data_IF_763953787747
#
_entry.id   IF_763953787747
#
_cell.length_a   1.000
_cell.length_b   1.000
_cell.length_c   1.000
_cell.angle_alpha   90.00
_cell.angle_beta   90.00
_cell.angle_gamma   90.00
#
_symmetry.space_group_name_H-M   'P 1'
#
loop_
_entity.id
_entity.type
_entity.pdbx_description
1 polymer ?
#
# COMPACT_ATOMS: atom_id res chain seq x y z
N UNK A 1 -9.25 -15.55 -7.50
CA UNK A 1 -8.98 -16.91 -6.78
C UNK A 1 -7.44 -17.11 -7.61
N UNK A 2 -6.79 -17.13 -8.86
CA UNK A 2 -5.40 -17.11 -9.09
C UNK A 2 -4.68 -16.03 -9.17
N UNK A 3 -5.18 -15.19 -9.98
CA UNK A 3 -4.40 -13.48 -9.92
C UNK A 3 -4.35 -12.89 -8.60
N UNK A 4 -4.85 -13.51 -7.42
CA UNK A 4 -4.53 -12.68 -6.20
C UNK A 4 -3.61 -13.85 -5.06
N UNK A 5 -2.81 -14.88 -6.03
CA UNK A 5 -1.70 -15.78 -5.52
C UNK A 5 -0.74 -15.09 -6.01
N UNK A 6 -0.59 -14.40 -7.47
CA UNK A 6 0.52 -13.78 -7.56
C UNK A 6 1.14 -13.25 -6.48
N UNK A 7 -0.27 -11.72 -6.21
CA UNK A 7 0.79 -10.37 -5.69
C UNK A 7 0.86 -10.71 -4.01
N UNK A 8 0.56 -11.82 -3.50
CA UNK A 8 0.00 -11.83 -2.31
C UNK A 8 1.17 -12.07 -1.44
N UNK A 9 2.67 -12.19 -2.16
CA UNK A 9 3.81 -11.92 -1.08
C UNK A 9 4.28 -10.84 -0.96
N UNK A 10 4.17 -10.29 -2.46
CA UNK A 10 4.39 -8.92 -2.57
C UNK A 10 3.80 -8.06 -1.45
N UNK A 11 2.45 -8.16 -1.64
CA UNK A 11 1.76 -7.26 -0.25
C UNK A 11 2.18 -7.79 1.03
N UNK A 12 2.25 -8.93 1.34
CA UNK A 12 2.49 -8.72 2.76
C UNK A 12 4.13 -8.02 3.20
N UNK A 13 4.81 -8.35 2.18
CA UNK A 13 6.08 -7.64 2.05
C UNK A 13 5.88 -6.42 2.27
N UNK A 14 4.86 -5.50 1.47
CA UNK A 14 4.49 -4.38 1.44
C UNK A 14 4.14 -3.68 2.90
N UNK A 15 3.39 -4.51 2.92
CA UNK A 15 2.26 -4.34 4.83
C UNK A 15 3.41 -4.56 5.81
N UNK A 16 4.17 -5.53 5.99
CA UNK A 16 5.64 -5.49 6.60
C UNK A 16 6.20 -4.56 6.50
N UNK A 17 6.48 -3.67 5.31
CA UNK A 17 7.31 -2.39 5.18
C UNK A 17 6.79 -1.43 5.80
N UNK A 18 5.40 -1.03 5.21
CA UNK A 18 4.34 -0.09 6.21
C UNK A 18 4.62 -0.41 7.98
N UNK A 19 4.36 -1.23 8.49
CA UNK A 19 4.78 -1.71 9.73
C UNK A 19 5.70 -1.37 10.45
N UNK A 20 6.99 -1.64 9.60
CA UNK A 20 8.63 -1.33 10.09
C UNK A 20 8.63 0.02 9.79
N UNK A 21 7.68 0.91 8.96
CA UNK A 21 7.79 2.48 9.27
C UNK A 21 7.36 2.77 10.11
N UNK A 22 6.06 2.23 10.21
CA UNK A 22 4.83 3.10 11.50
C UNK A 22 6.35 2.74 12.79
N UNK A 23 6.87 1.82 12.69
CA UNK A 23 7.48 1.76 14.41
C UNK A 23 8.51 2.66 14.17
N UNK A 24 9.16 2.86 13.43
CA UNK A 24 10.04 3.89 13.03
C UNK A 24 9.46 5.62 13.61
N UNK A 25 8.39 5.79 12.80
CA UNK A 25 7.81 7.02 12.90
C UNK A 25 7.74 7.03 14.61
N UNK A 26 7.10 5.95 15.08
CA UNK A 26 6.70 6.00 16.29
C UNK A 26 7.67 5.53 17.51
N UNK A 27 8.97 5.58 17.15
CA UNK A 27 10.39 4.73 17.49
C UNK A 27 10.48 5.37 19.13
N UNK A 28 10.22 6.76 19.50
CA UNK A 28 9.91 7.43 20.99
C UNK A 28 8.83 7.71 21.07
N UNK A 29 8.06 7.62 20.77
CA UNK A 29 6.07 7.47 21.60
C UNK A 29 6.24 6.75 22.20
N UNK A 30 4.98 6.86 23.38
CA UNK A 30 4.44 6.04 24.14
C UNK A 30 3.88 4.79 23.36
N UNK A 31 3.45 5.40 22.61
CA UNK A 31 2.43 4.25 21.22
C UNK A 31 3.75 3.84 20.50
N UNK A 32 4.35 3.10 20.64
CA UNK A 32 5.47 2.71 19.56
C UNK A 32 4.97 1.65 18.66
N UNK A 33 3.83 1.82 17.78
CA UNK A 33 3.45 0.74 17.05
C UNK A 33 3.44 -0.91 17.22
N UNK A 34 2.85 -1.55 18.18
CA UNK A 34 3.40 -2.50 18.92
C UNK A 34 2.75 -3.76 17.55
N UNK A 35 3.53 -4.91 18.24
CA UNK A 35 2.79 -6.04 17.27
C UNK A 35 1.69 -6.42 16.66
N UNK A 36 0.68 -6.35 17.50
CA UNK A 36 -1.06 -5.96 17.72
C UNK A 36 -1.24 -5.27 16.14
N UNK A 37 -0.30 -4.11 15.64
CA UNK A 37 -0.86 -3.26 14.66
C UNK A 37 -0.96 -4.03 13.16
N UNK A 38 -0.19 -5.06 13.12
CA UNK A 38 0.41 -5.75 12.11
C UNK A 38 -0.76 -6.14 11.60
N UNK A 39 -2.36 -6.26 12.51
CA UNK A 39 -3.83 -6.87 12.12
C UNK A 39 -4.09 -5.63 11.71
N UNK A 40 -4.10 -5.57 10.57
CA UNK A 40 -5.08 -4.96 9.91
C UNK A 40 -6.57 -5.29 9.54
N UNK A 41 -6.70 -6.56 9.95
CA UNK A 41 -8.23 -7.07 9.82
C UNK A 41 -8.97 -6.67 11.32
N UNK A 42 -10.24 -6.38 10.41
CA UNK A 42 -11.26 -5.89 11.51
C UNK A 42 -11.55 -6.84 12.60
N UNK A 43 -11.52 -8.23 12.38
CA UNK A 43 -11.72 -9.53 13.51
C UNK A 43 -10.84 -10.09 14.25
N UNK A 44 -9.22 -9.41 14.40
CA UNK A 44 -8.28 -9.71 15.08
C UNK A 44 -7.59 -8.78 16.50
N UNK A 45 -7.37 -7.28 16.04
CA UNK A 45 -6.67 -6.70 16.35
C UNK A 45 -6.70 -4.95 16.76
N UNK A 46 -7.18 -4.28 15.90
CA UNK A 46 -7.32 -2.93 16.17
C UNK A 46 -8.47 -2.40 15.68
N UNK A 47 -9.49 -3.08 16.95
CA UNK A 47 -11.29 -2.74 16.70
C UNK A 47 -11.32 -0.94 17.03
N UNK A 48 -10.07 -0.65 17.92
CA UNK A 48 -10.07 0.88 18.69
C UNK A 48 -10.13 2.33 17.00
N UNK A 49 -11.20 2.97 17.30
CA UNK A 49 -11.11 3.92 16.02
C UNK A 49 -10.59 5.44 16.83
N UNK A 50 -9.17 5.52 16.71
CA UNK A 50 -8.02 6.11 17.05
C UNK A 50 -7.21 6.67 16.07
N UNK A 51 -6.49 7.69 15.94
CA UNK A 51 -5.56 8.28 15.49
C UNK A 51 -4.40 7.24 15.17
N UNK A 52 -3.77 6.64 15.77
CA UNK A 52 -2.65 5.35 15.78
C UNK A 52 -3.10 4.37 15.12
N UNK A 53 -4.35 3.95 14.70
CA UNK A 53 -4.92 2.93 13.96
C UNK A 53 -4.91 3.46 13.13
N UNK A 54 -5.50 5.00 12.54
CA UNK A 54 -5.91 5.29 11.40
C UNK A 54 -4.64 5.28 10.75
N UNK A 55 -3.41 5.56 11.20
CA UNK A 55 -2.20 5.93 10.57
C UNK A 55 -1.81 4.71 10.16
N UNK A 56 -1.62 3.17 10.95
CA UNK A 56 -1.37 1.95 10.48
C UNK A 56 -2.30 1.60 9.33
N UNK A 57 -3.33 2.27 9.13
CA UNK A 57 -4.37 1.98 7.83
C UNK A 57 -3.61 2.11 6.95
N UNK A 58 -3.16 3.68 6.86
CA UNK A 58 -2.65 4.29 5.83
C UNK A 58 -1.32 3.91 5.48
N UNK A 59 -0.54 4.05 6.33
CA UNK A 59 0.73 3.75 6.04
C UNK A 59 1.00 1.80 5.69
N UNK A 60 0.48 0.96 5.96
CA UNK A 60 -0.24 -0.21 5.56
C UNK A 60 -0.38 -0.29 4.08
N UNK A 61 -1.41 0.89 3.85
CA UNK A 61 -2.17 0.37 2.62
C UNK A 61 -0.59 1.57 1.97
N UNK A 62 -0.30 2.40 1.74
CA UNK A 62 0.96 2.88 1.28
C UNK A 62 2.27 2.04 0.71
N UNK A 63 2.02 1.25 1.94
CA UNK A 63 3.79 0.21 2.21
C UNK A 63 3.41 -0.67 1.13
N UNK A 64 1.79 -1.59 1.24
CA UNK A 64 1.37 -2.24 0.35
C UNK A 64 1.33 -1.64 -1.20
N UNK A 65 1.00 -0.35 -2.14
CA UNK A 65 0.86 -0.15 -2.64
C UNK A 65 2.36 0.02 -3.31
N UNK A 66 3.06 1.22 -2.67
CA UNK A 66 4.47 0.98 -2.89
C UNK A 66 5.61 0.11 -3.31
N UNK A 67 5.50 -0.89 -2.57
CA UNK A 67 5.73 -2.28 -2.67
C UNK A 67 5.75 -3.03 -4.40
N UNK A 68 4.71 -2.96 -4.73
CA UNK A 68 3.46 -3.28 -5.77
C UNK A 68 3.90 -2.81 -7.08
N UNK A 69 3.87 -1.11 -6.80
CA UNK A 69 4.67 -0.58 -8.24
C UNK A 69 5.81 -1.22 -8.15
N UNK A 70 6.67 -0.69 -7.48
CA UNK A 70 8.25 -0.89 -7.54
C UNK A 70 8.52 -2.77 -7.64
N UNK A 71 8.11 -3.19 -7.78
CA UNK A 71 7.94 -4.52 -8.18
C UNK A 71 7.33 -4.89 -9.64
N UNK A 72 6.62 -3.83 -10.12
CA UNK A 72 6.16 -4.13 -11.03
C UNK A 72 7.21 -3.01 -12.42
N UNK A 73 7.46 -1.79 -11.91
CA UNK A 73 8.78 -1.60 -12.57
C UNK A 73 9.89 -2.06 -12.46
N UNK A 74 9.92 -3.12 -11.31
CA UNK A 74 11.68 -3.68 -11.96
C UNK A 74 11.28 -5.18 -12.69
N UNK A 75 10.19 -6.02 -12.98
CA UNK A 75 9.71 -6.31 -14.18
C UNK A 75 9.71 -7.86 -12.95
N UNK A 76 9.27 -7.37 -11.78
CA UNK A 76 8.55 -8.97 -11.03
C UNK A 76 7.67 -9.46 -11.55
N UNK A 77 6.78 -8.70 -12.35
CA UNK A 77 5.58 -9.46 -12.73
C UNK A 77 5.35 -9.09 -14.32
N UNK A 78 4.97 -10.50 -15.16
CA UNK A 78 4.58 -10.36 -16.34
C UNK A 78 3.84 -9.58 -16.93
N UNK A 79 2.66 -9.01 -15.86
CA UNK A 79 1.27 -8.85 -16.64
C UNK A 79 1.14 -7.23 -15.98
N UNK A 80 1.92 -6.77 -15.56
CA UNK A 80 2.66 -4.77 -15.37
C UNK A 80 3.78 -4.36 -16.05
N UNK A 81 4.02 -3.33 -15.96
CA UNK A 81 5.53 -2.93 -16.42
C UNK A 81 5.18 -1.18 -16.36
N UNK A 82 6.18 -0.33 -16.34
CA UNK A 82 6.65 0.82 -16.33
C UNK A 82 5.18 1.56 -17.28
N UNK A 83 4.66 3.15 -16.46
CA UNK A 83 3.90 3.44 -17.20
C UNK A 83 4.87 4.71 -18.46
N UNK A 84 4.66 3.83 -20.03
CA UNK A 84 5.02 4.53 -20.63
C UNK A 84 4.67 5.62 -21.75
N UNK A 85 3.39 6.34 -20.66
CA UNK A 85 2.74 7.03 -21.80
C UNK A 85 3.16 8.66 -22.05
N UNK A 86 3.94 8.88 -21.23
CA UNK A 86 4.83 10.00 -21.83
C UNK A 86 6.19 10.07 -22.26
N UNK A 87 6.43 8.14 -22.38
CA UNK A 87 8.01 7.89 -22.70
C UNK A 87 8.39 8.62 -24.29
N UNK A 88 9.12 9.34 -24.79
CA UNK A 88 10.06 10.19 -25.25
C UNK A 88 9.28 11.46 -25.99
N UNK A 89 8.16 11.97 -24.66
CA UNK A 89 7.64 13.28 -25.21
C UNK A 89 8.51 14.12 -24.50
N UNK A 90 8.62 15.53 -24.85
CA UNK A 90 9.27 16.30 -23.98
C UNK A 90 8.55 16.88 -22.65
N UNK A 91 9.72 16.95 -22.10
CA UNK A 91 9.29 17.21 -20.62
C UNK A 91 9.53 18.66 -20.34
N UNK A 92 10.24 19.63 -21.25
CA UNK A 92 10.43 21.01 -20.66
C UNK A 92 11.39 20.93 -21.80
N UNK A 93 12.52 22.62 -21.85
CA UNK A 93 13.16 22.73 -22.48
C UNK A 93 14.79 21.66 -21.75
N UNK A 94 15.65 21.18 -23.03
CA UNK A 94 16.79 20.57 -23.10
C UNK A 94 15.94 18.93 -22.50
N UNK A 95 15.22 18.90 -21.93
CA UNK A 95 15.05 16.73 -21.58
C UNK A 95 13.74 16.66 -22.43
N UNK A 96 13.78 14.95 -22.16
CA UNK A 96 12.81 14.19 -22.79
C UNK A 96 12.26 13.28 -21.74
N UNK A 97 10.97 13.15 -21.66
CA UNK A 97 10.52 11.59 -20.82
C UNK A 97 10.80 10.39 -21.24
N UNK A 98 11.80 9.87 -20.31
CA UNK A 98 12.05 8.23 -20.83
C UNK A 98 12.36 7.92 -19.53
N UNK A 99 13.05 6.19 -19.76
CA UNK A 99 13.06 5.14 -18.89
C UNK A 99 11.90 4.48 -18.28
N UNK A 100 11.82 4.06 -17.13
CA UNK A 100 10.87 3.34 -16.41
C UNK A 100 10.24 4.47 -15.74
N UNK A 101 9.00 4.69 -15.60
CA UNK A 101 8.12 5.41 -14.93
C UNK A 101 7.63 4.59 -13.81
N UNK A 102 7.32 4.63 -12.73
CA UNK A 102 6.65 3.71 -12.00
C UNK A 102 5.23 4.06 -12.08
N UNK A 103 4.59 2.82 -12.34
CA UNK A 103 3.02 2.50 -12.55
C UNK A 103 2.35 2.53 -11.69
N UNK A 104 1.85 3.71 -11.10
CA UNK A 104 1.12 3.91 -9.80
C UNK A 104 -0.18 3.49 -9.50
N UNK A 105 -0.59 3.63 -10.73
CA UNK A 105 -2.24 3.60 -10.95
C UNK A 105 -2.34 1.62 -10.71
N UNK A 106 -1.33 1.02 -11.16
CA UNK A 106 -1.00 -0.42 -10.76
C UNK A 106 -1.30 -0.74 -9.66
N UNK A 107 -0.17 -0.32 -8.65
CA UNK A 107 0.73 -0.50 -7.29
C UNK A 107 -1.27 -0.21 -6.43
N UNK A 108 -1.76 1.05 -6.83
CA UNK A 108 -2.99 1.42 -5.87
C UNK A 108 -4.29 0.45 -6.20
N UNK A 109 -4.40 0.41 -7.38
CA UNK A 109 -5.78 -0.65 -7.72
C UNK A 109 -5.18 -2.04 -7.38
N UNK A 110 -4.36 -2.69 -7.16
CA UNK A 110 -3.77 -3.91 -6.55
C UNK A 110 -3.78 -4.22 -4.94
N UNK A 111 -3.42 -2.59 -4.51
CA UNK A 111 -3.47 -2.34 -3.33
C UNK A 111 -4.79 -2.53 -2.28
N UNK A 112 -5.95 -1.65 -2.92
CA UNK A 112 -7.25 -1.30 -2.81
C UNK A 112 -8.09 -3.08 -2.72
N UNK A 113 -7.53 -3.77 -3.92
CA UNK A 113 -8.25 -5.42 -3.77
C UNK A 113 -7.31 -6.24 -2.54
N UNK A 114 -6.62 -5.73 -1.66
CA UNK A 114 -6.17 -6.26 -0.72
C UNK A 114 -6.45 -6.19 0.80
N UNK A 115 -5.92 -5.04 0.75
CA UNK A 115 -6.19 -3.66 1.96
C UNK A 115 -7.94 -3.54 2.26
N UNK A 116 -8.28 -3.42 1.02
CA UNK A 116 -9.79 -2.96 1.55
C UNK A 116 -10.79 -4.22 1.81
N UNK A 117 -10.03 -5.30 1.12
CA UNK A 117 -10.90 -6.25 1.37
C UNK A 117 -11.26 -6.83 2.74
N UNK A 118 -10.10 -6.67 3.67
CA UNK A 118 -10.10 -7.18 4.83
C UNK A 118 -11.23 -6.20 5.63
N UNK A 119 -11.81 -5.23 5.26
CA UNK A 119 -13.25 -4.04 5.76
C UNK A 119 -14.23 -4.98 5.35
N UNK A 120 -14.58 -6.09 6.03
CA UNK A 120 -16.06 -6.59 5.46
C UNK A 120 -17.51 -5.85 6.06
N UNK A 121 -17.25 -4.70 6.88
CA UNK A 121 -17.97 -3.82 7.32
C UNK A 121 -19.38 -3.37 6.74
N UNK A 122 -20.24 -2.70 6.87
CA UNK A 122 -20.43 -1.82 6.42
C UNK A 122 -20.96 -0.62 7.33
N UNK A 123 -20.21 -0.30 8.65
CA UNK A 123 -20.35 0.78 9.69
C UNK A 123 -19.54 1.64 9.51
N UNK A 124 -19.75 2.54 10.30
CA UNK A 124 -19.07 3.92 10.24
C UNK A 124 -17.24 4.00 10.83
N UNK A 125 -17.26 2.31 11.35
CA UNK A 125 -15.85 2.08 11.41
C UNK A 125 -15.03 1.41 9.90
N UNK A 126 -15.71 0.60 9.68
CA UNK A 126 -15.48 0.27 8.10
C UNK A 126 -14.81 1.04 7.24
N UNK A 127 -16.52 2.88 7.20
CA UNK A 127 -15.91 3.37 5.88
C UNK A 127 -14.42 4.46 6.81
N UNK A 128 -14.36 4.68 7.86
CA UNK A 128 -12.96 5.44 8.60
C UNK A 128 -12.11 4.36 7.72
N UNK A 129 -12.03 3.30 7.90
CA UNK A 129 -10.76 2.33 7.88
C UNK A 129 -10.41 2.65 6.01
N UNK A 130 -11.01 1.97 5.76
CA UNK A 130 -11.97 2.44 3.58
C UNK A 130 -11.11 3.85 2.92
N UNK A 131 -11.39 5.04 4.38
CA UNK A 131 -10.74 6.60 4.16
C UNK A 131 -9.19 6.58 4.30
N UNK A 132 -9.11 5.87 5.61
CA UNK A 132 -7.72 5.96 5.88
C UNK A 132 -6.36 4.95 5.05
N UNK A 133 -7.10 3.72 3.97
CA UNK A 133 -6.30 3.63 3.31
C UNK A 133 -5.87 4.27 1.89
N UNK A 134 -6.78 5.70 1.69
CA UNK A 134 -6.63 6.38 0.46
C UNK A 134 -5.81 7.43 0.94
#
# INVERSE_FOLDING_TARGET
PKAYLIYSSSVAAGAQSGIEECKYQFAWDRWNCPERALQLSSHGGLRSANRETAFVHAISSAGVMYTLTRNCSLGDFDNCGCDDSRNGQLGGQGWLWGGCRDNVGFGEAISKQFVDALETGQDARAAMNLHNNE
#
